data_IF_143303019817
#
_entry.id   IF_143303019817
#
_cell.length_a   1.000
_cell.length_b   1.000
_cell.length_c   1.000
_cell.angle_alpha   90.00
_cell.angle_beta   90.00
_cell.angle_gamma   90.00
#
_symmetry.space_group_name_H-M   'P 1'
#
loop_
_entity.id
_entity.type
_entity.pdbx_description
1 polymer ?
#
# COMPACT_ATOMS: atom_id res chain seq x y z
N UNK A 1 -6.97 -2.70 -17.91
CA UNK A 1 -6.07 -2.81 -18.98
C UNK A 1 -6.48 -2.53 -20.74
N UNK A 2 -6.51 -1.70 -21.54
CA UNK A 2 -7.22 -1.82 -22.98
C UNK A 2 -6.41 -3.26 -23.35
N UNK A 3 -5.57 -3.94 -22.96
CA UNK A 3 -4.70 -5.33 -23.32
C UNK A 3 -5.97 -6.83 -22.81
N UNK A 4 -7.20 -5.98 -22.33
CA UNK A 4 -7.72 -7.40 -21.59
C UNK A 4 -6.92 -8.35 -20.88
N UNK A 5 -5.68 -8.59 -20.61
CA UNK A 5 -5.37 -9.31 -19.63
C UNK A 5 -5.00 -8.56 -18.18
N UNK A 6 -4.24 -9.57 -16.70
CA UNK A 6 -3.78 -8.85 -15.87
C UNK A 6 -2.69 -8.03 -15.93
N UNK A 7 -2.57 -6.85 -15.28
CA UNK A 7 -1.70 -5.48 -15.17
C UNK A 7 -0.10 -6.76 -15.12
N UNK A 8 -0.04 -7.28 -14.34
CA UNK A 8 0.65 -7.46 -13.68
C UNK A 8 2.18 -6.96 -13.44
N UNK A 9 2.98 -6.91 -14.45
CA UNK A 9 4.60 -6.01 -13.82
C UNK A 9 4.16 -4.35 -14.29
N UNK A 10 3.44 -4.24 -15.38
CA UNK A 10 2.88 -3.09 -15.52
C UNK A 10 1.78 -2.37 -15.08
N UNK A 11 1.19 -2.95 -14.03
CA UNK A 11 0.32 -2.05 -12.76
C UNK A 11 1.23 -0.90 -12.36
N UNK A 12 0.43 0.77 -12.33
CA UNK A 12 1.39 1.99 -12.32
C UNK A 12 1.53 1.72 -10.88
N UNK A 13 2.74 2.50 -10.87
CA UNK A 13 2.90 2.34 -9.39
C UNK A 13 1.64 3.80 -8.43
N UNK A 14 1.62 3.00 -7.66
CA UNK A 14 -0.02 3.85 -6.27
C UNK A 14 0.95 4.77 -5.55
N UNK A 15 0.64 5.70 -5.28
CA UNK A 15 0.67 6.74 -3.94
C UNK A 15 -0.36 6.73 -2.86
N UNK A 16 0.24 7.06 -1.42
CA UNK A 16 -1.16 6.97 0.00
C UNK A 16 -2.09 8.66 -0.41
N UNK A 17 -1.79 9.08 -1.84
CA UNK A 17 -2.79 10.27 -2.56
C UNK A 17 -3.07 9.91 -3.40
N UNK A 18 -2.51 8.87 -3.90
CA UNK A 18 -4.03 8.01 -4.99
C UNK A 18 -4.90 7.07 -4.44
N UNK A 19 -4.90 6.58 -3.52
CA UNK A 19 -5.76 5.92 -2.22
C UNK A 19 -6.71 6.67 -2.20
N UNK A 20 -5.89 8.00 -1.00
CA UNK A 20 -6.94 8.75 -0.64
C UNK A 20 -8.05 9.25 -1.08
N UNK A 21 -7.28 10.08 -2.50
CA UNK A 21 -7.99 10.58 -3.63
C UNK A 21 -9.44 9.11 -4.45
N UNK A 22 -8.68 8.33 -4.45
CA UNK A 22 -9.40 7.24 -4.65
C UNK A 22 -10.80 6.94 -3.46
N UNK A 23 -10.78 6.95 -2.68
CA UNK A 23 -11.74 7.13 -1.47
C UNK A 23 -12.23 8.11 -1.53
N UNK A 24 -11.67 9.23 -1.47
CA UNK A 24 -12.77 10.38 -1.59
C UNK A 24 -13.45 10.54 -3.23
N UNK A 25 -13.26 9.93 -4.50
CA UNK A 25 -14.16 9.87 -5.17
C UNK A 25 -15.46 8.38 -5.02
N UNK A 26 -15.30 7.77 -3.92
CA UNK A 26 -15.84 6.62 -3.30
C UNK A 26 -17.28 7.13 -2.44
N UNK A 27 -16.60 8.49 -1.37
CA UNK A 27 -17.38 8.54 -0.50
C UNK A 27 -18.22 9.78 -1.33
N UNK A 28 -17.95 10.40 -2.50
CA UNK A 28 -19.39 11.01 -3.56
C UNK A 28 -19.74 10.45 -3.61
N UNK A 29 -19.72 9.06 -4.27
CA UNK A 29 -20.68 8.55 -5.11
C UNK A 29 -21.46 7.53 -3.73
N UNK A 30 -20.95 7.92 -2.57
CA UNK A 30 -21.59 7.20 -1.50
C UNK A 30 -22.48 8.30 -0.58
N UNK A 31 -22.10 9.66 -0.83
CA UNK A 31 -23.29 10.70 -0.69
C UNK A 31 -22.30 11.38 0.73
N UNK A 32 -21.28 10.64 1.03
CA UNK A 32 -20.40 11.31 2.15
C UNK A 32 -19.71 12.57 1.96
N UNK A 33 -20.45 13.48 2.63
CA UNK A 33 -19.78 15.14 2.12
C UNK A 33 -18.54 15.48 3.49
N UNK A 34 -18.89 14.52 5.24
CA UNK A 34 -18.26 14.56 5.94
C UNK A 34 -17.90 13.50 6.51
N UNK A 35 -16.50 12.60 6.91
CA UNK A 35 -16.19 12.04 7.91
C UNK A 35 -16.04 12.30 9.23
N UNK A 36 -17.05 11.60 10.06
CA UNK A 36 -16.59 11.75 11.62
C UNK A 36 -15.57 11.31 12.26
N UNK A 37 -14.77 10.21 11.27
CA UNK A 37 -13.07 10.49 12.12
C UNK A 37 -12.80 9.66 10.51
N UNK A 38 -11.72 9.35 10.73
CA UNK A 38 -10.58 8.81 9.92
C UNK A 38 -9.26 8.49 10.51
N UNK A 39 -9.89 6.83 11.33
CA UNK A 39 -8.53 6.00 11.87
C UNK A 39 -7.91 5.18 10.86
N UNK A 40 -6.40 5.29 10.98
CA UNK A 40 -5.56 3.93 10.86
C UNK A 40 -4.59 4.23 11.85
N UNK A 41 -4.10 2.60 11.50
CA UNK A 41 -2.39 2.55 11.78
C UNK A 41 -1.63 1.92 10.67
N UNK A 42 -0.56 2.29 11.03
CA UNK A 42 1.01 2.38 10.07
C UNK A 42 0.59 2.81 9.08
N UNK A 43 0.54 1.95 7.47
CA UNK A 43 0.39 2.51 6.39
C UNK A 43 -1.29 3.48 6.32
N UNK A 44 -1.75 2.89 7.24
CA UNK A 44 -3.38 3.02 7.20
C UNK A 44 -3.17 4.48 7.96
N UNK A 45 -2.34 4.79 9.03
CA UNK A 45 -2.26 5.97 9.69
C UNK A 45 -1.57 7.16 8.73
N UNK A 46 -0.81 6.86 7.73
CA UNK A 46 -0.30 7.52 6.52
C UNK A 46 -1.65 8.20 5.63
N UNK A 47 -2.01 7.07 5.73
CA UNK A 47 -4.12 7.40 4.87
C UNK A 47 -4.72 8.78 5.72
N UNK A 48 -4.90 8.32 7.26
CA UNK A 48 -5.49 8.94 7.37
C UNK A 48 -4.59 10.39 7.68
N UNK A 49 -3.48 10.44 7.86
CA UNK A 49 -3.25 11.80 7.97
C UNK A 49 -3.63 12.44 6.61
N UNK A 50 -2.70 11.86 5.48
CA UNK A 50 -3.50 12.32 3.97
C UNK A 50 -4.80 12.80 4.10
N UNK A 51 -5.75 11.83 4.35
CA UNK A 51 -7.07 12.48 3.99
C UNK A 51 -7.03 13.78 4.87
N UNK A 52 -6.59 14.35 6.34
CA UNK A 52 -6.68 15.83 6.67
C UNK A 52 -5.65 16.65 5.83
N UNK A 53 -5.08 16.73 5.15
CA UNK A 53 -4.12 17.23 4.45
C UNK A 53 -5.05 17.85 3.23
N UNK A 54 -5.39 16.73 2.34
CA UNK A 54 -6.16 16.75 0.72
C UNK A 54 -7.64 17.26 1.12
N UNK A 55 -8.34 16.47 2.40
CA UNK A 55 -9.39 17.00 2.70
C UNK A 55 -9.74 17.36 3.97
N UNK A 56 -9.30 18.52 4.15
CA UNK A 56 -9.49 19.06 5.72
C UNK A 56 -10.97 19.47 5.77
N UNK A 57 -11.85 19.77 5.10
CA UNK A 57 -13.15 20.72 5.75
C UNK A 57 -14.01 18.97 5.05
N UNK A 58 -13.34 17.75 4.80
CA UNK A 58 -14.09 16.46 4.86
C UNK A 58 -14.53 15.26 6.10
N UNK A 59 -13.23 15.80 7.21
CA UNK A 59 -12.88 15.09 8.27
C UNK A 59 -12.78 15.56 9.46
N UNK A 60 -13.49 15.45 10.08
CA UNK A 60 -13.92 16.06 11.71
C UNK A 60 -12.75 15.43 12.47
N UNK A 61 -12.38 14.56 12.85
CA UNK A 61 -11.56 14.13 13.57
C UNK A 61 -10.32 12.93 12.86
N UNK A 62 -8.89 13.04 13.36
CA UNK A 62 -8.02 12.11 12.93
C UNK A 62 -7.12 10.85 13.90
N UNK A 63 -7.18 9.50 13.81
CA UNK A 63 -6.85 8.98 14.55
C UNK A 63 -5.56 8.09 13.88
N UNK A 64 -4.22 8.56 13.96
CA UNK A 64 -3.30 8.31 13.52
C UNK A 64 -2.11 7.35 14.41
N UNK A 65 -2.24 6.22 14.28
CA UNK A 65 -1.90 4.95 15.50
C UNK A 65 -0.37 3.86 14.64
N UNK A 66 0.54 4.29 15.70
CA UNK A 66 2.15 4.15 15.00
C UNK A 66 2.27 4.14 13.80
N UNK A 67 2.26 5.21 13.41
CA UNK A 67 2.51 6.14 11.96
C UNK A 67 3.78 6.91 12.16
N UNK A 68 3.64 7.19 10.62
CA UNK A 68 5.16 8.33 10.48
C UNK A 68 4.26 9.32 9.11
N UNK A 69 4.56 10.42 9.53
CA UNK A 69 4.30 11.23 8.04
C UNK A 69 5.02 10.90 7.10
N UNK A 70 6.26 10.64 7.10
CA UNK A 70 7.31 9.64 6.35
C UNK A 70 8.09 8.60 6.73
N UNK A 71 8.57 7.83 5.40
CA UNK A 71 9.44 6.73 5.90
C UNK A 71 10.61 6.66 6.42
N UNK A 72 11.02 6.28 7.33
CA UNK A 72 12.53 6.59 7.64
C UNK A 72 13.03 5.76 7.18
N UNK A 73 14.79 5.63 7.55
CA UNK A 73 15.64 4.90 6.35
C UNK A 73 15.75 3.68 6.29
N UNK A 74 15.46 3.01 7.72
CA UNK A 74 15.20 2.12 8.29
C UNK A 74 14.13 1.30 7.52
N UNK A 75 13.20 1.94 7.71
CA UNK A 75 11.93 0.97 6.90
C UNK A 75 11.82 1.07 5.83
N UNK A 76 12.34 1.78 4.78
CA UNK A 76 12.82 1.62 3.66
C UNK A 76 13.60 0.40 3.13
N UNK A 77 14.96 0.46 4.14
CA UNK A 77 15.97 -0.57 3.92
C UNK A 77 15.01 -2.31 4.18
N UNK A 78 14.33 -2.23 4.99
CA UNK A 78 13.68 -3.09 5.26
C UNK A 78 12.53 -3.40 4.13
N UNK A 79 11.86 -2.78 3.54
CA UNK A 79 10.96 -3.13 2.30
C UNK A 79 11.94 -3.19 1.67
N UNK A 80 12.67 -2.66 0.83
CA UNK A 80 14.10 -2.86 0.33
C UNK A 80 14.56 -4.18 0.15
N UNK A 81 14.76 -5.17 0.87
CA UNK A 81 15.18 -6.24 1.51
C UNK A 81 13.74 -7.53 1.13
N UNK A 82 13.00 -7.04 1.42
CA UNK A 82 11.80 -8.03 1.16
C UNK A 82 11.27 -7.83 0.03
N UNK A 83 11.34 -6.50 -0.50
CA UNK A 83 11.41 -6.68 -2.32
C UNK A 83 12.12 -7.62 -3.14
N UNK A 84 13.34 -7.56 -2.44
CA UNK A 84 14.77 -8.14 -3.59
C UNK A 84 14.39 -9.76 -3.42
N UNK A 85 13.96 -10.18 -1.81
CA UNK A 85 13.48 -11.76 -1.78
C UNK A 85 12.59 -12.16 -2.67
N UNK A 86 10.84 -11.06 -2.97
CA UNK A 86 10.42 -11.09 -4.00
C UNK A 86 10.96 -11.67 -5.48
N UNK A 87 11.23 -10.27 -5.98
CA UNK A 87 12.05 -9.97 -7.17
C UNK A 87 13.63 -10.88 -7.94
N UNK A 88 14.23 -12.04 -6.55
CA UNK A 88 15.33 -12.45 -7.01
C UNK A 88 14.49 -14.10 -6.87
N UNK A 89 12.93 -14.49 -6.62
CA UNK A 89 12.29 -15.41 -6.73
C UNK A 89 12.58 -16.23 -8.36
N UNK A 90 13.06 -17.06 -8.55
CA UNK A 90 13.21 -17.96 -9.74
C UNK A 90 11.61 -17.87 -10.14
N UNK A 91 10.77 -17.90 -9.80
CA UNK A 91 8.93 -18.09 -10.13
C UNK A 91 8.70 -16.41 -10.04
N UNK A 92 9.31 -15.21 -10.11
CA UNK A 92 8.75 -14.45 -10.31
C UNK A 92 8.61 -13.94 -11.66
N UNK A 93 9.36 -13.82 -12.29
CA UNK A 93 9.23 -14.24 -14.08
C UNK A 93 8.83 -12.46 -14.49
N UNK A 94 9.74 -11.50 -13.73
CA UNK A 94 9.99 -10.31 -14.14
C UNK A 94 8.59 -9.36 -14.09
N UNK A 95 7.31 -10.42 -12.96
CA UNK A 95 6.45 -10.24 -12.22
C UNK A 95 5.04 -10.65 -13.95
N UNK A 96 5.86 -11.46 -14.29
CA UNK A 96 4.41 -12.39 -15.23
C UNK A 96 4.26 -13.78 -14.98
N UNK A 97 4.11 -14.02 -13.05
CA UNK A 97 4.44 -15.22 -12.86
C UNK A 97 3.26 -15.70 -12.68
N UNK A 98 1.75 -14.82 -13.30
CA UNK A 98 0.06 -15.80 -12.99
C UNK A 98 -0.07 -16.03 -14.43
N UNK A 99 0.76 -15.09 -15.87
CA UNK A 99 0.71 -15.66 -16.99
C UNK A 99 1.48 -17.32 -17.12
N UNK A 100 2.19 -17.97 -16.32
CA UNK A 100 3.36 -18.80 -16.14
C UNK A 100 2.14 -19.80 -15.26
N UNK A 101 1.42 -19.24 -14.50
CA UNK A 101 0.52 -20.46 -13.70
C UNK A 101 1.45 -20.50 -12.43
N UNK A 102 2.11 -19.74 -11.78
CA UNK A 102 3.21 -19.74 -11.03
C UNK A 102 3.28 -19.23 -9.74
N UNK A 103 3.39 -19.26 -8.93
CA UNK A 103 4.07 -18.31 -7.96
C UNK A 103 5.24 -17.76 -6.81
N UNK A 104 5.56 -16.78 -6.60
CA UNK A 104 7.28 -16.36 -6.19
C UNK A 104 7.05 -17.18 -4.81
N UNK A 105 6.81 -18.05 -4.29
CA UNK A 105 6.18 -18.78 -3.13
C UNK A 105 7.58 -18.12 -2.09
N UNK A 106 8.50 -18.52 -2.19
CA UNK A 106 9.87 -18.71 -1.63
C UNK A 106 10.15 -17.43 -1.00
N UNK A 107 10.04 -16.40 -2.75
CA UNK A 107 10.60 -15.27 -2.00
C UNK A 107 9.50 -14.19 -0.95
N UNK A 108 7.84 -14.59 -1.48
CA UNK A 108 7.31 -14.18 -0.73
C UNK A 108 7.17 -14.08 1.15
N UNK A 109 7.57 -15.66 1.26
CA UNK A 109 7.57 -16.11 2.63
C UNK A 109 8.73 -15.42 3.11
N UNK A 110 10.01 -15.12 2.70
CA UNK A 110 11.52 -14.47 3.20
C UNK A 110 10.84 -12.85 3.31
N UNK A 111 9.81 -12.37 2.90
CA UNK A 111 9.82 -10.85 2.29
C UNK A 111 8.45 -11.24 3.87
N UNK A 112 7.64 -12.11 3.72
CA UNK A 112 7.00 -11.92 5.24
C UNK A 112 7.39 -12.30 6.40
N UNK A 113 8.70 -12.42 6.73
CA UNK A 113 9.67 -13.21 7.71
C UNK A 113 10.25 -11.94 8.07
N UNK A 114 10.72 -11.06 7.12
CA UNK A 114 11.67 -9.70 7.36
C UNK A 114 10.65 -8.80 8.23
N UNK A 115 9.25 -8.74 7.63
CA UNK A 115 8.23 -7.89 7.71
C UNK A 115 7.80 -8.09 9.34
N UNK A 116 8.29 -8.91 10.07
CA UNK A 116 7.48 -9.33 10.93
C UNK A 116 8.60 -9.09 12.19
N UNK A 117 10.48 -8.86 11.90
CA UNK A 117 11.38 -8.99 12.51
C UNK A 117 10.53 -7.64 13.90
N UNK A 118 10.50 -6.56 13.15
CA UNK A 118 10.36 -5.78 13.60
C UNK A 118 8.63 -5.27 14.88
N UNK A 119 8.34 -6.68 14.87
CA UNK A 119 6.89 -6.93 16.02
C UNK A 119 7.55 -7.27 17.28
N UNK A 120 8.98 -7.91 17.11
CA UNK A 120 9.69 -8.03 18.52
C UNK A 120 9.86 -7.63 19.65
#
# INVERSE_FOLDING_TARGET
>A
PDTGKPFGANFPVVTVEDWVNSQARLADVLNIDTWAAVIGGSLGGMQALQWTISYPDRVRHCLAIASAPKLSAQNIAFNEVARQAILTDPEFHGGSFQERGVIPKRGLMLARMVGHIPYL
#
